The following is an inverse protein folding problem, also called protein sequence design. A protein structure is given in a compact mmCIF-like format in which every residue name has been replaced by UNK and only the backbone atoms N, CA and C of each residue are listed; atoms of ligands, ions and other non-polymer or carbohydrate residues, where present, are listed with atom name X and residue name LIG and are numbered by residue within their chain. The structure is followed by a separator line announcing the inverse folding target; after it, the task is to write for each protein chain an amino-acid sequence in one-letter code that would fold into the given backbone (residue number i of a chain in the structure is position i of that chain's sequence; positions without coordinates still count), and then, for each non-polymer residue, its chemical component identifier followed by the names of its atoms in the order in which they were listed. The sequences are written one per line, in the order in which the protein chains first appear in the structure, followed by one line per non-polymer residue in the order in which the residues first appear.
data_IF_107792227963
#
_entry.id   IF_107792227963
#
_cell.length_a   1.000
_cell.length_b   1.000
_cell.length_c   1.000
_cell.angle_alpha   90.00
_cell.angle_beta   90.00
_cell.angle_gamma   90.00
#
_symmetry.space_group_name_H-M   'P 1'
#
loop_
_entity.id
_entity.type
_entity.pdbx_description
1 polymer ?
#
# COMPACT_ATOMS: atom_id res chain seq x y z
N UNK A 1 -13.75 15.78 24.60
CA UNK A 1 -13.00 14.93 25.09
C UNK A 1 -11.45 14.81 24.56
N UNK A 2 -10.37 15.09 25.05
CA UNK A 2 -9.19 15.19 24.40
C UNK A 2 -8.90 13.56 23.50
N UNK A 3 -9.51 12.49 24.58
CA UNK A 3 -9.00 11.59 24.03
C UNK A 3 -9.68 10.94 23.09
N UNK A 4 -10.86 10.79 22.56
CA UNK A 4 -11.41 10.79 21.60
C UNK A 4 -11.31 11.13 20.17
N UNK A 5 -10.41 12.11 19.96
CA UNK A 5 -9.65 12.49 19.24
C UNK A 5 -7.93 12.17 18.80
N UNK A 6 -7.56 10.79 19.46
CA UNK A 6 -6.42 10.97 19.34
C UNK A 6 -6.06 9.80 17.70
N UNK A 7 -5.15 10.30 17.22
CA UNK A 7 -4.69 10.18 16.05
C UNK A 7 -3.35 8.88 16.42
N UNK A 8 -4.20 7.93 15.79
CA UNK A 8 -2.32 6.67 16.37
C UNK A 8 -1.38 6.69 15.46
N UNK A 9 -0.43 6.93 15.46
CA UNK A 9 0.93 7.06 14.45
C UNK A 9 1.86 5.91 14.75
N UNK A 10 2.88 5.41 13.75
CA UNK A 10 4.19 4.45 13.89
C UNK A 10 4.91 4.82 12.58
N UNK A 11 6.48 4.73 13.27
CA UNK A 11 7.00 5.03 11.88
C UNK A 11 7.76 3.50 12.22
N UNK A 12 8.02 3.16 10.73
CA UNK A 12 8.93 1.99 11.05
C UNK A 12 10.07 2.07 9.88
N UNK A 13 11.30 1.76 9.87
CA UNK A 13 12.55 1.70 9.02
C UNK A 13 12.70 0.15 8.49
N UNK A 14 12.70 0.04 7.71
CA UNK A 14 12.79 -1.67 6.94
C UNK A 14 13.96 -1.72 6.26
N UNK A 15 15.19 -2.79 6.83
CA UNK A 15 16.72 -2.39 5.79
C UNK A 15 16.18 -3.85 4.87
N UNK A 16 16.22 -3.97 3.88
CA UNK A 16 16.34 -5.60 3.02
C UNK A 16 16.83 -5.76 2.67
N UNK A 17 17.44 -6.82 2.28
CA UNK A 17 18.23 -7.73 1.08
C UNK A 17 17.37 -8.74 0.31
N UNK A 18 17.50 -8.53 -1.37
CA UNK A 18 17.09 -9.84 -2.09
C UNK A 18 17.93 -10.52 -2.63
N UNK A 19 18.10 -11.35 -3.39
CA UNK A 19 18.90 -12.42 -4.38
C UNK A 19 18.30 -12.28 -5.48
N UNK A 20 16.80 -11.93 -6.30
CA UNK A 20 16.00 -11.65 -7.04
C UNK A 20 15.31 -10.50 -7.08
N UNK A 21 15.53 -10.61 -8.83
CA UNK A 21 14.49 -8.86 -8.94
C UNK A 21 13.11 -9.25 -8.74
N UNK A 22 12.42 -8.23 -8.13
CA UNK A 22 10.58 -8.42 -8.05
C UNK A 22 10.30 -8.17 -9.18
N UNK A 23 10.72 -6.91 -9.74
CA UNK A 23 10.58 -7.08 -11.32
C UNK A 23 10.62 -8.03 -12.70
N UNK A 24 11.20 -8.81 -12.84
CA UNK A 24 11.42 -10.25 -13.66
C UNK A 24 12.14 -11.43 -12.95
N UNK A 25 12.51 -11.27 -11.65
CA UNK A 25 13.05 -12.58 -10.97
C UNK A 25 14.35 -12.92 -11.65
N UNK A 26 15.00 -11.83 -12.24
CA UNK A 26 16.69 -12.41 -12.40
C UNK A 26 17.30 -12.15 -11.37
N UNK A 27 17.97 -13.19 -11.19
CA UNK A 27 19.22 -13.44 -9.82
C UNK A 27 20.23 -12.01 -9.45
N UNK A 28 20.19 -11.50 -8.67
CA UNK A 28 21.20 -10.41 -8.35
C UNK A 28 20.97 -9.80 -7.13
N UNK A 29 22.22 -9.53 -6.37
CA UNK A 29 21.84 -8.71 -5.18
C UNK A 29 21.37 -7.31 -5.70
N UNK A 30 20.43 -6.99 -4.57
CA UNK A 30 19.43 -5.32 -4.69
C UNK A 30 19.64 -5.63 -2.51
N UNK A 31 19.53 -4.13 -2.67
CA UNK A 31 19.62 -3.73 -1.16
C UNK A 31 18.61 -2.42 -0.82
N UNK A 32 17.40 -2.64 0.13
CA UNK A 32 16.43 -1.67 0.07
C UNK A 32 16.60 -0.97 1.28
N UNK A 33 16.17 -0.05 1.37
CA UNK A 33 15.49 1.09 3.12
C UNK A 33 14.53 1.51 2.68
N UNK A 34 13.72 0.93 3.16
CA UNK A 34 12.02 1.30 3.37
C UNK A 34 11.89 2.18 4.62
N UNK A 35 11.30 3.18 4.62
CA UNK A 35 10.49 4.27 5.37
C UNK A 35 9.28 4.09 5.25
N UNK A 36 8.54 4.08 6.88
CA UNK A 36 6.84 4.04 6.79
C UNK A 36 6.51 4.99 7.43
N UNK A 37 5.30 5.82 7.83
CA UNK A 37 4.85 6.39 8.20
C UNK A 37 3.24 6.02 8.33
N UNK A 38 2.83 5.35 9.08
CA UNK A 38 1.65 5.22 9.17
C UNK A 38 0.53 5.94 10.14
N UNK A 39 -0.72 6.43 10.02
CA UNK A 39 -1.05 7.12 10.46
C UNK A 39 -2.92 6.56 10.86
N UNK A 40 -3.27 6.40 11.67
CA UNK A 40 -5.13 5.95 11.86
C UNK A 40 -6.16 6.74 12.63
N UNK A 41 -6.98 6.79 12.67
CA UNK A 41 -8.01 7.36 13.46
C UNK A 41 -9.52 6.93 13.45
N UNK A 42 -9.96 6.42 14.40
CA UNK A 42 -11.24 5.78 14.46
C UNK A 42 -12.19 6.91 14.87
N UNK A 43 -13.64 6.89 14.48
CA UNK A 43 -14.84 7.42 14.86
C UNK A 43 -16.21 7.25 14.61
N UNK A 44 -16.75 8.17 15.11
CA UNK A 44 -18.15 7.69 14.90
C UNK A 44 -18.80 7.33 16.66
N UNK A 45 -19.94 7.11 16.91
CA UNK A 45 -20.67 6.83 18.27
C UNK A 45 -19.95 6.23 18.88
N UNK A 46 -19.38 5.05 18.14
CA UNK A 46 -18.94 3.46 18.58
C UNK A 46 -17.90 3.23 18.05
N UNK A 47 -17.09 4.34 17.47
CA UNK A 47 -15.81 3.79 16.51
C UNK A 47 -16.10 2.87 15.47
N UNK A 48 -17.18 2.99 15.19
CA UNK A 48 -17.51 2.31 13.91
C UNK A 48 -16.86 2.63 12.27
N UNK A 49 -16.45 3.82 12.21
CA UNK A 49 -15.93 4.27 11.11
C UNK A 49 -13.85 4.33 11.56
N UNK A 50 -13.69 3.55 10.44
CA UNK A 50 -11.80 3.48 10.45
C UNK A 50 -10.90 4.73 9.42
N UNK A 51 -10.26 5.32 9.31
CA UNK A 51 -9.75 6.00 8.68
C UNK A 51 -7.99 5.50 9.02
N UNK A 52 -7.50 5.23 7.64
CA UNK A 52 -5.84 4.75 8.04
C UNK A 52 -5.03 5.25 6.25
N UNK A 53 -4.03 6.00 6.74
CA UNK A 53 -3.12 6.75 5.89
C UNK A 53 -1.86 5.69 6.57
N UNK A 54 -1.15 5.66 4.56
CA UNK A 54 0.23 5.43 4.95
C UNK A 54 1.49 6.07 3.94
N UNK A 55 1.74 6.30 4.58
CA UNK A 55 3.88 7.10 3.32
C UNK A 55 4.39 6.17 3.97
N UNK A 56 5.07 6.03 2.69
CA UNK A 56 6.45 5.02 2.65
C UNK A 56 6.93 5.70 1.16
N UNK A 57 8.34 5.09 1.73
CA UNK A 57 9.59 6.05 1.00
C UNK A 57 10.68 5.11 0.46
N UNK A 58 10.80 4.38 -0.36
CA UNK A 58 12.11 3.58 -0.50
C UNK A 58 13.09 3.65 -1.35
N UNK A 59 14.40 3.22 -0.93
CA UNK A 59 15.60 3.72 -1.71
C UNK A 59 15.57 1.95 -1.79
N UNK A 60 16.05 1.90 -3.19
CA UNK A 60 17.24 0.56 -3.32
C UNK A 60 18.41 0.44 -4.42
N UNK A 61 19.36 -0.58 -4.08
CA UNK A 61 20.74 -0.31 -4.59
C UNK A 61 20.46 -1.57 -5.05
N UNK A 62 21.31 -1.80 -6.77
CA UNK A 62 21.51 -3.07 -7.05
C UNK A 62 23.18 -2.76 -8.07
N UNK A 63 24.15 -3.71 -7.49
CA UNK A 63 25.48 -3.37 -7.23
C UNK A 63 26.16 -3.65 -8.18
N UNK A 64 25.42 -4.89 -9.14
CA UNK A 64 25.84 -5.37 -10.59
C UNK A 64 25.78 -4.67 -11.57
N UNK A 65 24.60 -3.47 -11.41
CA UNK A 65 24.15 -2.52 -12.78
C UNK A 65 24.43 -1.17 -12.44
N UNK A 66 25.23 -1.02 -11.12
CA UNK A 66 24.89 -0.11 -10.49
C UNK A 66 24.12 1.35 -10.52
N UNK A 67 22.59 0.73 -10.46
CA UNK A 67 21.37 0.93 -10.58
C UNK A 67 20.94 1.50 -9.57
N UNK A 68 20.55 2.19 -8.96
CA UNK A 68 19.12 2.66 -8.22
C UNK A 68 18.19 2.84 -8.41
N UNK A 69 17.15 2.98 -6.98
CA UNK A 69 15.74 3.31 -7.29
C UNK A 69 15.42 3.89 -6.30
N UNK A 70 14.49 5.24 -6.40
CA UNK A 70 14.05 5.94 -5.34
C UNK A 70 12.11 5.95 -5.52
N UNK A 71 11.26 5.32 -4.50
CA UNK A 71 10.06 4.76 -5.16
C UNK A 71 9.59 5.59 -3.31
N UNK A 72 7.87 6.40 -4.39
CA UNK A 72 7.01 7.05 -3.05
C UNK A 72 5.66 6.13 -3.30
N UNK A 73 5.46 6.12 -2.30
CA UNK A 73 3.98 5.38 -1.91
C UNK A 73 3.13 5.67 -0.85
N UNK A 74 1.76 6.40 -1.21
CA UNK A 74 0.92 7.32 -0.35
C UNK A 74 -0.21 5.92 -0.38
N UNK A 75 -0.95 5.57 0.76
CA UNK A 75 -2.46 4.62 0.86
C UNK A 75 -3.09 5.20 1.83
N UNK A 76 -4.13 5.59 1.10
CA UNK A 76 -4.92 5.83 2.27
C UNK A 76 -6.29 5.22 2.38
N UNK A 77 -7.03 5.06 3.10
CA UNK A 77 -8.44 4.33 3.25
C UNK A 77 -9.64 4.56 4.30
N UNK A 78 -10.76 4.54 3.71
CA UNK A 78 -11.83 4.49 5.38
C UNK A 78 -12.72 3.25 5.01
N UNK A 79 -13.09 3.15 6.39
CA UNK A 79 -14.06 1.75 6.33
C UNK A 79 -14.96 1.79 7.73
N UNK A 80 -16.23 0.90 7.50
CA UNK A 80 -16.95 1.23 8.05
C UNK A 80 -17.51 -0.03 8.82
N UNK A 81 -17.67 -0.31 10.11
CA UNK A 81 -18.48 -1.68 10.57
C UNK A 81 -19.89 -1.77 9.73
N UNK A 82 -19.84 -2.84 9.34
CA UNK A 82 -21.64 -3.20 8.53
C UNK A 82 -22.14 -3.64 9.83
N UNK A 83 -21.47 -4.68 10.55
CA UNK A 83 -22.29 -5.40 11.31
C UNK A 83 -20.83 -6.02 12.07
N UNK A 84 -21.40 -6.82 13.08
CA UNK A 84 -20.05 -7.58 13.78
C UNK A 84 -19.40 -8.33 13.61
N UNK A 85 -19.85 -8.78 11.92
CA UNK A 85 -18.85 -9.88 11.19
C UNK A 85 -18.17 -9.04 9.97
N UNK A 86 -18.81 -8.01 9.97
CA UNK A 86 -18.43 -7.05 8.48
C UNK A 86 -18.09 -5.69 8.27
N UNK A 87 -16.90 -5.67 7.86
CA UNK A 87 -16.45 -4.57 7.62
C UNK A 87 -16.19 -4.01 5.99
N UNK A 88 -17.15 -3.13 5.71
CA UNK A 88 -16.66 -2.43 4.22
C UNK A 88 -15.47 -0.77 3.89
N UNK A 89 -14.62 -0.76 2.95
CA UNK A 89 -14.21 0.28 3.04
C UNK A 89 -13.92 0.45 1.33
N UNK A 90 -13.19 1.52 1.20
CA UNK A 90 -12.61 2.02 -0.17
C UNK A 90 -10.99 2.05 0.33
N UNK A 91 -9.97 2.10 -0.62
CA UNK A 91 -8.83 2.36 -0.80
C UNK A 91 -8.41 3.26 -1.59
N UNK A 92 -7.82 3.89 -1.67
CA UNK A 92 -7.03 4.61 -2.84
C UNK A 92 -4.81 4.37 -2.66
N UNK A 93 -4.36 4.21 -3.89
CA UNK A 93 -2.66 3.73 -3.24
C UNK A 93 -2.66 5.14 -4.61
N UNK A 94 -1.82 6.07 -4.52
CA UNK A 94 -0.65 7.11 -5.16
C UNK A 94 0.75 6.26 -5.18
N UNK A 95 1.71 6.04 -6.36
CA UNK A 95 2.57 5.80 -6.63
C UNK A 95 3.73 6.61 -7.25
N UNK A 96 5.09 6.78 -6.75
CA UNK A 96 5.69 6.52 -8.30
C UNK A 96 7.43 6.44 -7.90
N UNK A 97 8.00 6.65 -9.07
CA UNK A 97 9.11 5.62 -8.82
C UNK A 97 10.44 6.46 -10.08
N UNK A 98 11.66 6.54 -9.67
CA UNK A 98 12.63 6.82 -10.27
C UNK A 98 13.61 6.27 -10.28
N UNK A 99 14.12 5.88 -12.12
CA UNK A 99 15.33 5.49 -11.13
C UNK A 99 16.96 6.31 -11.50
N UNK A 100 17.68 5.52 -11.17
CA UNK A 100 19.06 6.81 -10.76
C UNK A 100 19.03 8.03 -9.84
N UNK A 101 18.10 7.96 -9.25
CA UNK A 101 17.45 9.02 -8.03
C UNK A 101 16.96 10.15 -8.83
N UNK A 102 16.68 10.09 -10.08
CA UNK A 102 16.65 11.42 -10.84
C UNK A 102 15.50 11.35 -12.09
N UNK A 103 15.90 10.01 -12.48
CA UNK A 103 15.23 9.85 -13.97
C UNK A 103 13.63 9.19 -13.84
N UNK A 104 12.59 9.84 -13.98
CA UNK A 104 11.15 9.60 -13.94
C UNK A 104 10.43 8.28 -14.90
N UNK A 105 10.56 6.99 -13.52
CA UNK A 105 9.80 5.98 -14.52
C UNK A 105 8.45 5.94 -14.68
N UNK A 106 7.93 6.11 -13.31
CA UNK A 106 6.51 6.26 -13.56
C UNK A 106 5.41 6.92 -12.30
N UNK A 107 4.34 7.10 -12.38
CA UNK A 107 3.09 7.46 -11.61
C UNK A 107 2.19 6.88 -11.49
N UNK A 108 1.41 6.11 -10.84
CA UNK A 108 0.34 5.57 -10.76
C UNK A 108 -1.10 6.12 -9.94
N UNK A 109 -2.26 6.23 -9.85
CA UNK A 109 -3.81 5.91 -8.82
C UNK A 109 -4.25 4.65 -9.15
N UNK A 110 -4.04 4.07 -8.01
CA UNK A 110 -5.38 2.72 -7.88
C UNK A 110 -5.96 3.33 -6.77
N UNK A 111 -7.49 2.75 -7.33
CA UNK A 111 -8.50 2.99 -6.20
C UNK A 111 -9.91 1.71 -6.44
N UNK A 112 -10.32 1.86 -5.31
CA UNK A 112 -11.43 0.40 -5.09
C UNK A 112 -11.85 0.24 -3.67
N UNK A 113 -12.71 -0.88 -3.61
CA UNK A 113 -13.29 -1.53 -2.53
C UNK A 113 -12.17 -2.16 -1.65
N UNK A 114 -12.70 -2.42 -0.23
CA UNK A 114 -11.99 -3.32 0.53
C UNK A 114 -13.52 -3.95 1.49
N UNK A 115 -13.48 -5.28 1.61
CA UNK A 115 -14.15 -5.81 2.25
C UNK A 115 -13.23 -6.70 3.40
N UNK A 116 -13.66 -6.94 4.52
CA UNK A 116 -13.45 -7.57 5.46
C UNK A 116 -14.38 -8.07 6.21
N UNK A 117 -14.03 -9.91 6.40
CA UNK A 117 -14.95 -10.08 7.21
C UNK A 117 -14.14 -10.82 8.40
N UNK A 118 -14.86 -10.79 9.55
CA UNK A 118 -14.40 -11.50 11.14
C UNK A 118 -15.19 -12.30 11.94
N UNK A 119 -14.60 -12.98 12.43
CA UNK A 119 -15.40 -14.49 13.50
C UNK A 119 -14.89 -13.56 15.09
N UNK A 120 -15.93 -14.29 16.01
CA UNK A 120 -15.50 -13.73 17.16
C UNK A 120 -14.69 -14.19 17.97
N UNK A 121 -14.35 -15.44 17.08
CA UNK A 121 -13.01 -16.38 17.51
C UNK A 121 -11.43 -15.72 17.08
N UNK A 122 -11.46 -14.22 16.97
CA UNK A 122 -10.30 -13.37 16.64
C UNK A 122 -9.48 -13.91 14.59
N UNK A 123 -10.72 -14.95 14.36
CA UNK A 123 -10.08 -15.39 12.92
C UNK A 123 -10.76 -14.01 11.79
N UNK A 124 -9.59 -13.23 11.22
CA UNK A 124 -10.25 -12.52 9.71
C UNK A 124 -9.65 -12.97 8.55
N UNK A 125 -10.65 -12.35 7.29
CA UNK A 125 -10.01 -12.46 5.70
C UNK A 125 -10.67 -10.86 5.51
N UNK A 126 -9.78 -10.80 4.61
CA UNK A 126 -9.96 -9.02 3.92
C UNK A 126 -9.34 -9.59 2.41
N UNK A 127 -10.36 -8.68 1.41
CA UNK A 127 -10.32 -8.81 0.25
C UNK A 127 -10.45 -6.94 0.24
N UNK A 128 -9.53 -7.06 -0.59
CA UNK A 128 -9.54 -5.35 -1.62
C UNK A 128 -9.29 -6.19 -3.09
N UNK A 129 -9.77 -5.16 -4.03
CA UNK A 129 -9.81 -4.86 -5.27
C UNK A 129 -9.93 -3.61 -5.96
N UNK A 130 -8.84 -3.82 -6.56
CA UNK A 130 -8.61 -2.01 -6.78
C UNK A 130 -8.09 -2.32 -8.35
N UNK A 131 -8.23 -1.03 -8.83
CA UNK A 131 -8.03 -0.79 -10.49
C UNK A 131 -7.43 0.52 -10.44
N UNK A 132 -6.36 0.52 -11.21
CA UNK A 132 -5.63 1.57 -12.01
C UNK A 132 -6.57 2.92 -12.36
N UNK A 133 -6.80 3.94 -11.94
CA UNK A 133 -7.79 4.87 -12.28
C UNK A 133 -6.70 6.16 -12.97
N UNK A 134 -5.42 6.02 -12.69
CA UNK A 134 -4.37 6.83 -13.53
C UNK A 134 -3.12 6.45 -13.70
N UNK A 135 -2.44 6.21 -15.06
CA UNK A 135 -1.32 6.17 -15.24
C UNK A 135 0.03 6.88 -15.90
N UNK A 136 1.10 7.13 -15.58
CA UNK A 136 2.35 7.68 -16.52
C UNK A 136 3.64 7.23 -16.23
N UNK A 137 3.97 7.33 -17.45
CA UNK A 137 3.57 7.72 -18.60
C UNK A 137 2.69 6.79 -19.32
N UNK A 138 1.73 7.02 -19.60
CA UNK A 138 0.25 6.27 -20.15
C UNK A 138 0.25 5.21 -21.65
N UNK A 139 0.15 3.96 -22.17
CA UNK A 139 0.04 3.34 -22.71
C UNK A 139 -0.73 2.34 -23.02
N UNK A 140 -2.33 2.41 -22.57
CA UNK A 140 -2.97 2.08 -22.88
C UNK A 140 -4.73 3.27 -21.72
N UNK A 141 -4.91 3.89 -22.65
CA UNK A 141 -5.84 4.68 -22.94
C UNK A 141 -5.35 5.71 -21.68
N UNK A 142 -5.61 6.22 -20.23
CA UNK A 142 -4.85 6.77 -19.26
C UNK A 142 -4.43 5.96 -18.38
N UNK A 143 -3.87 4.55 -18.64
CA UNK A 143 -3.33 3.76 -17.81
C UNK A 143 -2.13 3.60 -18.25
N UNK A 144 -0.76 3.35 -17.03
CA UNK A 144 0.25 2.75 -17.18
C UNK A 144 0.41 1.16 -17.03
N UNK A 145 0.17 0.19 -18.15
CA UNK A 145 0.28 -1.12 -18.03
C UNK A 145 1.21 -1.80 -18.29
N UNK A 146 2.07 -1.09 -19.13
CA UNK A 146 3.86 -1.35 -19.19
C UNK A 146 4.43 -1.44 -17.71
N UNK A 147 4.04 -1.07 -16.85
CA UNK A 147 4.63 -0.95 -15.56
C UNK A 147 3.83 -1.39 -14.48
N UNK A 148 2.77 -1.62 -14.70
CA UNK A 148 1.97 -1.91 -13.49
C UNK A 148 0.54 -2.30 -13.93
N UNK A 149 0.18 -3.35 -13.38
CA UNK A 149 -1.59 -4.27 -14.02
C UNK A 149 -2.27 -3.55 -13.47
N UNK A 150 -3.76 -3.23 -14.88
CA UNK A 150 -4.27 -2.63 -14.45
C UNK A 150 -5.57 -3.02 -13.29
N UNK A 151 -5.07 -4.09 -12.78
CA UNK A 151 -5.98 -4.37 -11.50
C UNK A 151 -5.18 -4.84 -10.47
N UNK A 152 -5.35 -4.87 -9.25
CA UNK A 152 -4.84 -6.04 -7.85
C UNK A 152 -5.73 -6.36 -6.70
N UNK A 153 -5.94 -7.39 -6.97
CA UNK A 153 -6.35 -8.15 -5.83
C UNK A 153 -5.73 -8.49 -5.08
N UNK A 154 -5.66 -7.97 -3.30
CA UNK A 154 -4.89 -8.49 -2.10
C UNK A 154 -6.12 -9.09 -1.16
N UNK A 155 -5.87 -10.49 -1.05
CA UNK A 155 -6.32 -11.43 -0.12
C UNK A 155 -5.57 -11.11 1.24
N UNK A 156 -5.26 -10.61 2.37
CA UNK A 156 -4.95 -11.25 3.97
C UNK A 156 -5.99 -11.72 4.36
N UNK A 157 -5.50 -12.95 5.28
CA UNK A 157 -6.20 -13.99 6.11
C UNK A 157 -5.26 -13.75 7.67
N UNK A 158 -6.18 -13.61 8.50
CA UNK A 158 -4.99 -13.93 10.01
C UNK A 158 -6.24 -14.33 11.34
N UNK A 159 -5.45 -14.49 12.49
CA UNK A 159 -5.80 -14.22 13.67
C UNK A 159 -5.39 -13.17 14.37
N UNK A 160 -6.39 -12.06 15.27
CA UNK A 160 -6.27 -11.36 16.15
C UNK A 160 -6.31 -12.80 17.37
N UNK A 161 -5.66 -11.79 18.88
CA UNK A 161 -5.61 -12.73 19.97
C UNK A 161 -5.77 -11.86 21.25
#
# INVERSE_FOLDING_TARGET
DPDKNAWGQAIYIEPGYSQASGKNGSLRDQYSLEFKYLLQHNFGEAEEWIYAANLVAEIERTPSTDADAVSFKVTQGIAKAINASWIAGFEVIASAEWAELNDFEYATIFAGPSVRYQRENGFYTTLTAIAQVYGSPANKGNLNVSEKSPYEFRLKAGFEF
#
